data_IF_721568368111
#
_entry.id   IF_721568368111
#
_cell.length_a   1.000
_cell.length_b   1.000
_cell.length_c   1.000
_cell.angle_alpha   90.00
_cell.angle_beta   90.00
_cell.angle_gamma   90.00
#
_symmetry.space_group_name_H-M   'P 1'
#
loop_
_entity.id
_entity.type
_entity.pdbx_description
1 polymer ?
#
# COMPACT_ATOMS: atom_id res chain seq x y z
N UNK A 1 -9.33 57.19 -10.70
CA UNK A 1 -9.84 55.87 -9.24
C UNK A 1 -9.26 54.53 -9.61
N UNK A 2 -8.10 54.59 -9.61
CA UNK A 2 -7.93 52.69 -10.16
C UNK A 2 -7.50 52.22 -9.03
N UNK A 3 -9.07 50.97 -9.39
CA UNK A 3 -8.70 49.77 -8.88
C UNK A 3 -8.25 48.87 -8.94
N UNK A 4 -7.10 48.42 -8.54
CA UNK A 4 -5.88 47.66 -8.64
C UNK A 4 -6.67 46.26 -8.22
N UNK A 5 -6.92 45.19 -8.65
CA UNK A 5 -7.64 43.93 -8.95
C UNK A 5 -6.60 43.59 -8.35
N UNK A 6 -6.01 42.94 -7.42
CA UNK A 6 -5.03 42.10 -6.77
C UNK A 6 -5.54 40.88 -6.93
N UNK A 7 -5.43 39.98 -8.34
CA UNK A 7 -5.06 38.83 -8.69
C UNK A 7 -4.35 38.08 -7.86
N UNK A 8 -4.82 37.08 -6.37
CA UNK A 8 -4.48 36.57 -5.71
C UNK A 8 -4.14 34.99 -6.33
N UNK A 9 -2.85 34.81 -6.88
CA UNK A 9 -2.91 33.51 -7.54
C UNK A 9 -2.36 32.60 -6.28
N UNK A 10 -3.46 32.04 -5.22
CA UNK A 10 -3.42 30.81 -4.49
C UNK A 10 -2.67 30.07 -5.38
N UNK A 11 -1.14 29.68 -4.91
CA UNK A 11 -0.11 28.80 -5.64
C UNK A 11 -0.78 27.66 -4.53
N UNK A 12 -1.47 26.81 -4.89
CA UNK A 12 -1.79 25.62 -4.55
C UNK A 12 -0.70 24.73 -4.92
N UNK A 13 0.73 24.62 -3.80
CA UNK A 13 1.33 23.88 -4.02
C UNK A 13 0.72 21.86 -3.56
N UNK A 14 0.50 21.37 -4.74
CA UNK A 14 -0.28 19.94 -4.66
C UNK A 14 1.06 19.27 -4.54
N UNK A 15 1.01 18.28 -3.55
CA UNK A 15 2.25 17.19 -2.94
C UNK A 15 1.90 16.05 -3.46
N UNK A 16 2.78 15.47 -4.14
CA UNK A 16 2.21 14.10 -4.93
C UNK A 16 3.27 13.40 -4.30
N UNK A 17 2.23 12.09 -3.56
CA UNK A 17 2.62 10.96 -3.12
C UNK A 17 2.47 9.87 -3.87
N UNK A 18 3.37 9.01 -4.10
CA UNK A 18 3.71 8.06 -4.29
C UNK A 18 3.21 6.60 -3.29
N UNK A 19 2.60 5.84 -3.14
CA UNK A 19 1.93 4.61 -2.01
C UNK A 19 2.94 2.98 -2.94
N UNK A 20 3.58 2.75 -2.22
CA UNK A 20 4.12 1.49 -2.35
C UNK A 20 4.27 0.41 -0.78
N UNK A 21 4.95 -0.91 -1.07
CA UNK A 21 5.25 -1.52 0.34
C UNK A 21 6.64 -0.88 1.04
N UNK A 22 6.50 -1.56 2.31
CA UNK A 22 7.49 -0.74 3.52
C UNK A 22 8.50 -1.80 2.98
N UNK A 23 9.39 -1.77 3.47
CA UNK A 23 10.48 -2.63 3.42
C UNK A 23 10.25 -4.12 3.96
N UNK A 24 10.49 -5.34 3.75
CA UNK A 24 10.33 -6.51 4.19
C UNK A 24 11.06 -6.75 5.45
N UNK A 25 10.83 -7.09 6.58
CA UNK A 25 11.61 -7.29 7.64
C UNK A 25 12.89 -8.17 7.27
N UNK A 26 13.74 -7.99 8.28
CA UNK A 26 15.01 -9.15 8.37
C UNK A 26 16.11 -9.24 7.13
N UNK A 27 15.39 -7.75 6.01
CA UNK A 27 16.80 -7.47 5.24
C UNK A 27 18.08 -7.61 5.67
N UNK A 28 18.78 -7.86 6.04
CA UNK A 28 20.34 -7.77 6.80
C UNK A 28 21.25 -8.15 5.55
N UNK A 29 22.53 -7.00 5.89
CA UNK A 29 23.39 -6.82 4.42
C UNK A 29 24.76 -6.40 5.06
N UNK A 30 25.51 -7.53 4.94
CA UNK A 30 26.98 -6.64 5.44
C UNK A 30 27.37 -5.42 3.92
N UNK A 31 27.76 -4.42 4.81
CA UNK A 31 27.97 -3.13 3.92
C UNK A 31 29.52 -2.84 3.86
N UNK A 32 29.85 -2.29 2.52
CA UNK A 32 31.24 -1.91 2.07
C UNK A 32 31.32 -0.17 2.91
N UNK A 33 32.03 0.38 3.44
CA UNK A 33 32.27 1.96 3.48
C UNK A 33 33.25 1.85 3.36
N UNK A 34 32.92 3.53 2.37
CA UNK A 34 33.99 3.97 1.64
C UNK A 34 35.24 4.37 2.44
N UNK A 35 35.68 4.02 4.02
CA UNK A 35 36.66 4.14 4.46
C UNK A 35 37.33 2.60 4.20
N UNK A 36 36.78 1.66 3.59
CA UNK A 36 36.89 0.09 3.13
C UNK A 36 36.64 -0.65 4.52
N UNK A 37 36.30 -0.21 5.90
CA UNK A 37 35.78 -1.14 6.96
C UNK A 37 34.17 -1.51 6.44
N UNK A 38 33.50 -2.57 7.04
CA UNK A 38 32.61 -3.20 6.77
C UNK A 38 31.09 -3.06 7.73
N UNK A 39 30.10 -3.26 7.99
CA UNK A 39 29.09 -2.50 8.97
C UNK A 39 28.16 -3.63 8.50
N UNK A 40 27.38 -4.61 9.28
CA UNK A 40 26.04 -5.12 9.34
C UNK A 40 24.87 -4.33 9.98
N UNK A 41 24.06 -4.27 8.34
CA UNK A 41 22.70 -3.37 8.56
C UNK A 41 21.62 -3.56 8.39
N UNK A 42 20.39 -3.42 8.57
CA UNK A 42 19.33 -3.53 7.79
C UNK A 42 18.46 -3.00 7.03
N UNK A 43 17.75 -3.04 5.67
CA UNK A 43 17.36 -1.86 4.81
C UNK A 43 16.08 -1.56 5.70
N UNK A 44 15.82 -0.13 5.43
CA UNK A 44 14.74 0.46 6.71
C UNK A 44 14.38 1.66 5.62
N UNK A 45 12.78 1.64 5.91
CA UNK A 45 12.17 3.15 4.56
C UNK A 45 10.99 2.36 3.86
N UNK A 46 10.95 2.76 2.86
CA UNK A 46 10.44 2.99 1.60
C UNK A 46 10.14 3.36 0.27
N UNK A 47 9.98 3.36 -0.84
CA UNK A 47 10.31 3.90 -1.69
C UNK A 47 10.38 5.05 -1.75
N UNK A 48 9.89 6.11 -1.29
CA UNK A 48 10.52 7.55 -1.19
C UNK A 48 11.86 7.61 -0.38
N UNK A 49 11.96 6.96 0.77
CA UNK A 49 12.76 7.35 1.32
C UNK A 49 13.39 5.71 2.52
N UNK A 50 14.64 5.49 1.30
CA UNK A 50 15.10 4.11 2.21
C UNK A 50 16.39 4.44 2.38
N UNK A 51 16.67 3.30 3.53
CA UNK A 51 18.18 3.55 4.40
C UNK A 51 19.12 1.91 4.54
N UNK A 52 20.23 2.19 4.91
CA UNK A 52 20.54 0.78 5.94
C UNK A 52 20.62 1.48 7.14
N UNK A 53 20.12 0.90 8.37
CA UNK A 53 20.74 1.13 10.00
C UNK A 53 21.36 -0.09 10.32
N UNK A 54 22.58 0.13 11.28
CA UNK A 54 22.89 -0.88 11.78
C UNK A 54 22.47 -1.51 13.19
N UNK A 55 22.68 -2.13 14.25
CA UNK A 55 22.49 -2.13 14.91
C UNK A 55 22.16 -1.34 16.59
N UNK A 56 23.44 -0.43 16.02
CA UNK A 56 23.65 0.42 16.85
C UNK A 56 22.87 1.97 16.63
N UNK A 57 21.49 1.85 15.44
CA UNK A 57 20.84 2.69 14.81
C UNK A 57 22.21 3.56 14.14
N UNK A 58 22.73 3.45 13.68
CA UNK A 58 23.70 4.20 12.62
C UNK A 58 22.99 3.64 11.11
N UNK A 59 23.16 4.98 10.42
CA UNK A 59 22.47 5.25 9.07
C UNK A 59 23.18 5.32 7.77
N UNK A 60 23.10 4.48 6.88
CA UNK A 60 23.90 4.33 5.66
C UNK A 60 22.99 4.69 4.35
N UNK A 61 23.75 5.22 3.97
CA UNK A 61 23.00 5.50 1.83
C UNK A 61 23.96 4.90 0.91
N UNK A 62 23.87 4.93 -0.52
CA UNK A 62 24.82 4.67 -0.85
C UNK A 62 25.48 5.85 -1.29
N UNK A 63 27.04 6.10 -1.25
CA UNK A 63 27.95 6.92 -1.88
C UNK A 63 28.31 7.22 -3.40
N UNK A 64 29.19 8.13 -3.85
CA UNK A 64 28.77 8.75 -5.29
C UNK A 64 29.31 7.61 -5.91
N UNK A 65 30.38 6.50 -5.64
CA UNK A 65 30.54 5.13 -6.11
C UNK A 65 29.75 3.96 -5.54
N UNK A 66 28.38 3.99 -6.24
CA UNK A 66 27.35 3.18 -6.06
C UNK A 66 27.96 1.58 -4.99
N UNK A 67 28.95 1.56 -5.04
CA UNK A 67 30.13 0.40 -4.45
C UNK A 67 30.59 -0.24 -2.96
N UNK A 68 30.04 1.73 -2.69
CA UNK A 68 30.45 1.88 -1.25
C UNK A 68 29.45 2.56 -0.39
N UNK A 69 29.59 2.62 1.09
CA UNK A 69 28.58 2.94 1.89
C UNK A 69 28.74 4.11 2.40
N UNK A 70 28.25 5.44 2.68
CA UNK A 70 28.37 6.54 3.80
C UNK A 70 27.54 6.66 4.64
N UNK A 71 27.46 7.44 6.08
CA UNK A 71 27.27 7.88 6.99
C UNK A 71 26.15 8.59 6.58
N UNK A 72 24.66 8.39 6.66
CA UNK A 72 23.83 9.30 6.47
C UNK A 72 23.42 10.55 7.90
N UNK A 73 23.15 11.31 7.78
CA UNK A 73 22.33 12.14 8.75
C UNK A 73 21.31 12.04 8.57
N UNK A 74 20.37 12.76 9.98
CA UNK A 74 18.86 12.45 9.72
C UNK A 74 18.93 13.57 9.16
N UNK A 75 19.67 14.95 8.80
CA UNK A 75 19.18 16.31 8.18
C UNK A 75 19.41 15.71 6.93
N UNK A 76 20.26 15.17 6.59
CA UNK A 76 20.57 14.58 4.89
C UNK A 76 19.10 13.92 4.30
N UNK A 77 18.99 13.17 5.14
CA UNK A 77 17.71 12.03 4.70
C UNK A 77 16.86 13.01 4.75
N UNK A 78 16.58 13.71 6.22
CA UNK A 78 14.97 14.76 5.41
C UNK A 78 15.31 15.47 4.46
N UNK A 79 16.20 15.66 4.22
CA UNK A 79 16.78 17.08 2.82
C UNK A 79 16.16 16.47 1.78
N UNK A 80 16.89 15.11 1.67
CA UNK A 80 16.32 13.93 0.53
C UNK A 80 14.79 13.60 0.15
N UNK A 81 14.30 13.37 1.47
CA UNK A 81 12.42 13.05 1.78
C UNK A 81 11.72 14.31 0.96
N UNK A 82 12.26 15.73 1.75
CA UNK A 82 11.66 17.05 1.40
C UNK A 82 11.54 17.71 -0.09
N UNK A 83 12.67 17.14 -0.84
CA UNK A 83 13.20 16.94 -2.47
C UNK A 83 12.07 16.17 -3.10
N UNK A 84 12.46 14.87 -2.76
CA UNK A 84 11.53 13.66 -3.62
C UNK A 84 10.18 14.17 -3.03
N UNK A 85 9.43 14.51 -1.98
CA UNK A 85 8.05 14.96 -1.99
C UNK A 85 7.51 15.85 -2.49
N UNK A 86 8.66 16.98 -2.62
CA UNK A 86 8.39 18.29 -3.66
C UNK A 86 8.37 18.29 -5.09
N UNK A 87 9.01 17.16 -5.05
CA UNK A 87 8.90 16.69 -6.77
C UNK A 87 7.47 15.73 -7.63
N UNK A 88 7.32 14.79 -6.21
CA UNK A 88 6.19 14.15 -6.28
C UNK A 88 4.59 14.74 -6.41
N UNK A 89 3.87 14.37 -7.48
CA UNK A 89 2.18 14.89 -7.54
C UNK A 89 1.65 14.03 -6.87
N UNK A 90 0.20 14.36 -5.86
CA UNK A 90 -0.35 13.26 -5.58
C UNK A 90 -1.67 13.12 -6.78
N UNK A 91 -1.85 12.17 -7.24
CA UNK A 91 -2.89 11.81 -8.33
C UNK A 91 -4.08 12.04 -7.10
N UNK A 92 -5.51 12.30 -8.09
CA UNK A 92 -6.37 13.11 -8.02
C UNK A 92 -7.61 11.56 -7.69
N UNK A 93 -6.67 10.70 -7.30
CA UNK A 93 -7.33 9.24 -7.01
C UNK A 93 -8.13 9.41 -5.37
N UNK A 94 -7.75 10.57 -4.65
CA UNK A 94 -8.25 10.20 -3.37
C UNK A 94 -9.29 11.02 -2.71
N UNK A 95 -10.00 11.52 -3.82
CA UNK A 95 -11.30 12.39 -3.59
C UNK A 95 -12.52 10.71 -3.04
N UNK A 96 -12.53 9.50 -2.72
CA UNK A 96 -13.57 9.14 -2.54
C UNK A 96 -13.99 9.20 -1.46
N UNK A 97 -14.63 10.07 -1.03
CA UNK A 97 -15.61 9.77 -0.01
C UNK A 97 -16.36 8.42 0.04
N UNK A 98 -16.31 7.49 0.50
CA UNK A 98 -16.74 6.44 0.98
C UNK A 98 -18.08 6.31 0.09
N UNK A 99 -18.80 7.31 0.00
CA UNK A 99 -20.51 7.37 -0.56
C UNK A 99 -20.05 7.59 -2.43
N UNK A 100 -19.10 7.96 -2.97
CA UNK A 100 -18.92 7.79 -4.32
C UNK A 100 -18.26 6.75 -5.46
N UNK A 101 -17.57 5.48 -4.56
CA UNK A 101 -16.90 4.44 -5.55
C UNK A 101 -17.70 3.52 -5.14
N UNK A 102 -18.64 3.15 -4.26
CA UNK A 102 -19.56 1.61 -3.91
C UNK A 102 -20.00 0.82 -5.22
N UNK A 103 -19.84 1.88 -6.35
CA UNK A 103 -20.51 0.82 -6.99
C UNK A 103 -19.58 0.70 -8.20
N UNK A 104 -18.46 0.86 -8.36
CA UNK A 104 -17.11 0.48 -9.45
C UNK A 104 -16.43 -0.90 -8.76
N UNK A 105 -16.18 -0.72 -7.88
CA UNK A 105 -15.71 -2.52 -6.70
C UNK A 105 -16.95 -3.43 -6.57
N UNK A 106 -17.56 -3.75 -7.69
CA UNK A 106 -18.62 -4.71 -7.02
C UNK A 106 -18.92 -5.64 -8.88
N UNK A 107 -19.25 -6.48 -8.70
CA UNK A 107 -19.63 -7.00 -10.05
C UNK A 107 -18.55 -8.03 -10.61
N UNK A 108 -18.66 -8.52 -11.77
CA UNK A 108 -17.20 -9.19 -12.51
C UNK A 108 -16.43 -8.13 -13.16
N UNK A 109 -15.50 -7.85 -13.30
CA UNK A 109 -14.01 -6.43 -13.61
C UNK A 109 -13.07 -7.87 -13.89
N UNK A 110 -12.47 -7.31 -15.18
CA UNK A 110 -11.18 -7.93 -15.83
C UNK A 110 -10.02 -6.93 -14.97
N UNK A 111 -8.99 -7.17 -14.80
CA UNK A 111 -7.63 -6.63 -14.26
C UNK A 111 -6.53 -6.93 -15.20
N UNK A 112 -5.86 -5.99 -15.85
CA UNK A 112 -4.26 -6.99 -16.51
C UNK A 112 -3.27 -6.65 -15.99
N UNK A 113 -2.52 -7.72 -16.27
CA UNK A 113 -1.12 -8.18 -15.47
C UNK A 113 -0.12 -8.21 -16.90
N UNK A 114 0.52 -7.30 -16.69
CA UNK A 114 1.70 -7.37 -18.35
C UNK A 114 2.65 -7.85 -17.57
N UNK A 115 3.42 -9.22 -17.98
CA UNK A 115 4.64 -9.84 -17.79
C UNK A 115 5.56 -9.12 -18.31
N UNK A 116 6.78 -8.42 -17.53
CA UNK A 116 7.77 -7.76 -18.71
C UNK A 116 9.32 -8.02 -18.18
N UNK A 117 9.75 -8.11 -19.25
CA UNK A 117 11.26 -8.30 -19.62
C UNK A 117 12.19 -6.85 -19.54
N UNK A 118 13.45 -6.94 -18.62
CA UNK A 118 14.30 -6.39 -19.31
C UNK A 118 15.36 -6.66 -20.44
N UNK A 119 16.07 -5.88 -20.83
CA UNK A 119 17.00 -6.07 -21.41
C UNK A 119 18.21 -7.21 -21.30
N UNK A 120 18.62 -6.90 -19.92
CA UNK A 120 19.25 -7.95 -19.01
C UNK A 120 18.64 -8.59 -18.39
N UNK A 121 17.39 -8.75 -18.25
CA UNK A 121 16.59 -9.68 -17.10
C UNK A 121 15.49 -9.93 -17.70
N UNK A 122 15.57 -11.59 -17.80
CA UNK A 122 14.11 -12.21 -18.03
C UNK A 122 13.49 -13.07 -16.82
N UNK A 123 11.97 -13.61 -17.14
CA UNK A 123 11.62 -14.49 -16.11
C UNK A 123 12.38 -15.78 -15.79
N UNK A 124 12.20 -16.38 -15.16
CA UNK A 124 12.74 -17.61 -14.66
C UNK A 124 12.05 -18.49 -15.46
N UNK A 125 12.68 -19.81 -16.10
CA UNK A 125 12.15 -20.83 -16.74
C UNK A 125 10.66 -21.70 -15.70
N UNK A 126 9.87 -21.59 -16.16
CA UNK A 126 8.91 -21.91 -16.06
C UNK A 126 7.82 -21.02 -15.28
N UNK A 127 8.06 -19.62 -15.40
CA UNK A 127 7.69 -18.51 -14.70
C UNK A 127 7.10 -17.76 -16.01
N UNK A 128 6.00 -18.30 -17.15
CA UNK A 128 4.94 -17.81 -17.62
C UNK A 128 3.76 -17.46 -17.46
N UNK A 129 3.11 -17.03 -18.57
CA UNK A 129 1.41 -16.79 -18.84
C UNK A 129 1.07 -17.50 -18.19
N UNK A 130 1.43 -18.94 -18.31
CA UNK A 130 0.47 -19.52 -17.68
C UNK A 130 0.44 -19.99 -16.45
N UNK A 131 1.61 -19.54 -15.66
CA UNK A 131 1.75 -19.76 -14.50
C UNK A 131 1.43 -18.37 -13.68
N UNK A 132 1.73 -17.67 -14.15
CA UNK A 132 0.60 -16.15 -13.69
C UNK A 132 -0.85 -16.12 -13.89
N UNK A 133 -1.33 -16.49 -14.56
CA UNK A 133 -2.52 -17.03 -14.66
C UNK A 133 -3.58 -17.41 -13.76
N UNK A 134 -2.41 -18.82 -13.27
CA UNK A 134 -3.16 -19.88 -12.02
C UNK A 134 -3.23 -18.96 -10.93
N UNK A 135 -1.97 -18.40 -10.65
CA UNK A 135 -1.92 -17.66 -9.41
C UNK A 135 -2.49 -16.63 -9.51
N UNK A 136 -2.93 -15.73 -10.41
CA UNK A 136 -4.30 -14.52 -10.48
C UNK A 136 -5.41 -15.01 -10.44
N UNK A 137 -5.53 -16.12 -11.29
CA UNK A 137 -7.34 -16.73 -11.19
C UNK A 137 -7.85 -18.06 -10.60
N UNK A 138 -6.72 -18.94 -10.48
CA UNK A 138 -7.24 -20.19 -10.25
C UNK A 138 -7.81 -20.07 -9.09
N UNK A 139 -9.31 -20.38 -9.43
CA UNK A 139 -9.96 -20.28 -7.28
C UNK A 139 -9.63 -22.00 -6.70
N UNK A 140 -8.63 -21.66 -5.44
CA UNK A 140 -8.02 -22.32 -4.37
C UNK A 140 -6.78 -23.06 -5.16
N UNK A 141 -6.18 -21.99 -5.88
CA UNK A 141 -4.96 -22.05 -6.01
C UNK A 141 -4.02 -22.39 -4.70
N UNK A 142 -3.07 -23.23 -4.82
CA UNK A 142 -2.50 -23.99 -3.78
C UNK A 142 -1.38 -24.70 -4.05
N UNK A 143 -0.88 -24.45 -5.23
CA UNK A 143 0.61 -24.94 -5.41
C UNK A 143 1.47 -24.37 -4.22
N UNK A 144 2.33 -25.31 -3.70
CA UNK A 144 2.86 -24.59 -2.59
C UNK A 144 3.98 -23.54 -2.62
N UNK A 145 4.32 -22.51 -1.92
CA UNK A 145 3.39 -22.08 -0.62
C UNK A 145 2.07 -21.78 -0.96
N UNK A 146 1.72 -20.95 -1.85
CA UNK A 146 0.43 -20.56 -2.09
C UNK A 146 -0.71 -21.20 -1.48
N UNK A 147 -1.73 -20.21 -0.58
CA UNK A 147 -2.66 -20.43 -0.28
C UNK A 147 -4.25 -19.89 -0.56
N UNK A 148 -4.15 -19.56 -2.02
CA UNK A 148 -5.04 -19.02 -2.66
C UNK A 148 -4.39 -17.88 -3.47
N UNK A 149 -5.31 -17.73 -4.64
CA UNK A 149 -5.19 -16.68 -5.83
C UNK A 149 -5.58 -15.40 -5.33
N UNK A 150 -4.88 -14.55 -6.41
CA UNK A 150 -4.98 -13.25 -6.42
C UNK A 150 -6.64 -12.59 -6.54
N UNK A 151 -7.35 -13.79 -7.34
CA UNK A 151 -9.12 -13.71 -7.64
C UNK A 151 -9.96 -14.31 -5.93
N UNK A 152 -9.38 -15.27 -5.46
CA UNK A 152 -9.73 -15.89 -3.92
C UNK A 152 -9.43 -14.78 -3.55
N UNK A 153 -8.27 -13.67 -3.08
CA UNK A 153 -8.33 -12.68 -2.16
C UNK A 153 -9.39 -11.76 -2.03
N UNK A 154 -9.38 -11.14 -3.07
CA UNK A 154 -10.56 -10.24 -3.40
C UNK A 154 -11.74 -10.29 -3.66
N UNK A 155 -11.96 -11.97 -3.22
CA UNK A 155 -13.40 -12.55 -3.43
C UNK A 155 -13.93 -12.83 -2.35
N UNK A 156 -12.98 -13.33 -1.27
CA UNK A 156 -12.92 -13.36 0.30
C UNK A 156 -13.19 -11.87 0.64
N UNK A 157 -12.44 -10.85 0.49
CA UNK A 157 -12.25 -9.75 1.30
C UNK A 157 -13.75 -8.88 0.98
N UNK A 158 -14.52 -8.95 -0.17
CA UNK A 158 -15.35 -8.26 -1.17
C UNK A 158 -16.72 -9.43 -0.31
N UNK A 159 -16.58 -10.57 0.27
CA UNK A 159 -17.43 -11.29 0.54
C UNK A 159 -18.32 -12.02 -0.74
N UNK A 160 -17.88 -11.78 -1.50
CA UNK A 160 -17.55 -12.45 -3.34
C UNK A 160 -18.62 -11.25 -4.01
N UNK A 161 -18.45 -9.94 -3.51
CA UNK A 161 -19.27 -8.94 -4.04
C UNK A 161 -18.27 -8.31 -5.53
N UNK A 162 -17.37 -8.73 -4.96
CA UNK A 162 -15.97 -7.96 -6.02
C UNK A 162 -15.66 -9.56 -6.71
N UNK A 163 -15.63 -9.85 -8.11
CA UNK A 163 -14.58 -10.81 -8.75
C UNK A 163 -14.27 -10.02 -9.77
N UNK A 164 -12.94 -10.40 -9.49
CA UNK A 164 -11.76 -9.94 -10.15
C UNK A 164 -11.09 -11.05 -11.35
N UNK A 165 -11.27 -10.89 -12.24
CA UNK A 165 -10.38 -11.97 -13.25
C UNK A 165 -9.45 -10.62 -14.07
N UNK A 166 -8.09 -11.63 -13.99
CA UNK A 166 -7.45 -11.06 -14.52
C UNK A 166 -6.76 -11.41 -15.83
N UNK A 167 -6.63 -10.56 -17.01
CA UNK A 167 -5.93 -11.17 -18.24
C UNK A 167 -4.30 -11.25 -18.02
N UNK A 168 -3.48 -12.45 -18.17
CA UNK A 168 -2.09 -12.13 -17.87
C UNK A 168 -1.33 -12.26 -19.46
N UNK A 169 -0.71 -11.22 -20.04
CA UNK A 169 -0.12 -11.31 -20.89
C UNK A 169 1.22 -11.10 -21.18
N UNK A 170 1.68 -11.29 -22.14
CA UNK A 170 3.70 -11.36 -22.45
C UNK A 170 4.28 -12.19 -22.75
N UNK A 171 5.39 -12.72 -22.22
CA UNK A 171 6.18 -11.44 -21.71
C UNK A 171 6.94 -10.71 -22.80
N UNK A 172 6.55 -9.36 -21.86
CA UNK A 172 7.04 -8.60 -23.27
C UNK A 172 8.11 -7.75 -23.18
N UNK A 173 9.56 -7.47 -23.60
CA UNK A 173 10.33 -7.13 -24.09
C UNK A 173 10.58 -5.78 -23.86
N UNK A 174 11.36 -5.03 -22.88
CA UNK A 174 11.57 -3.48 -22.85
C UNK A 174 12.86 -3.17 -23.20
N UNK A 175 13.36 -1.90 -23.83
CA UNK A 175 14.41 -1.46 -24.26
C UNK A 175 16.03 -1.74 -23.31
N UNK A 176 15.56 -1.40 -21.81
CA UNK A 176 16.39 -1.12 -21.42
C UNK A 176 16.96 -1.99 -20.29
N UNK A 177 18.05 -1.81 -19.68
CA UNK A 177 18.50 -2.71 -18.23
C UNK A 177 17.45 -2.30 -17.25
N UNK A 178 17.47 -3.21 -16.30
CA UNK A 178 17.19 -3.20 -15.13
C UNK A 178 17.17 -2.00 -14.03
N UNK A 179 18.70 -1.69 -14.06
CA UNK A 179 18.64 -0.57 -13.41
C UNK A 179 18.85 0.96 -13.88
N UNK A 180 18.25 0.95 -15.12
CA UNK A 180 17.73 1.93 -15.94
C UNK A 180 16.66 2.35 -15.00
N UNK A 181 16.01 1.72 -14.76
CA UNK A 181 14.11 1.96 -14.50
C UNK A 181 13.78 2.15 -13.15
N UNK A 182 15.25 1.53 -12.07
CA UNK A 182 15.46 1.66 -11.10
C UNK A 182 16.10 2.84 -10.65
N UNK A 183 16.59 3.56 -11.25
CA UNK A 183 17.33 5.12 -10.90
C UNK A 183 17.90 5.59 -9.75
N UNK A 184 18.65 6.21 -9.93
CA UNK A 184 18.77 7.26 -8.49
C UNK A 184 17.96 8.52 -8.65
N UNK A 185 16.83 8.18 -9.62
CA UNK A 185 16.34 9.55 -9.62
C UNK A 185 14.71 9.52 -8.95
N UNK A 186 14.81 8.04 -8.45
CA UNK A 186 13.72 7.41 -8.44
C UNK A 186 12.64 6.87 -8.96
N UNK A 187 11.02 7.06 -8.59
CA UNK A 187 10.26 5.83 -9.15
C UNK A 187 9.93 6.73 -10.74
N UNK A 188 10.53 8.08 -10.55
CA UNK A 188 9.72 8.70 -12.18
C UNK A 188 10.18 7.79 -13.33
N UNK A 189 11.41 7.00 -13.44
CA UNK A 189 12.02 6.56 -14.27
C UNK A 189 10.76 5.06 -14.46
N UNK A 190 10.52 5.02 -13.30
CA UNK A 190 9.64 3.34 -13.62
C UNK A 190 8.25 3.56 -14.47
N UNK A 191 7.85 4.98 -14.44
CA UNK A 191 6.83 5.43 -15.54
C UNK A 191 7.42 5.41 -16.74
N UNK A 192 8.53 5.35 -17.42
CA UNK A 192 9.05 4.99 -18.50
C UNK A 192 9.08 3.09 -19.13
N UNK A 193 9.19 2.10 -17.52
CA UNK A 193 9.38 1.20 -17.64
C UNK A 193 7.73 0.98 -18.26
N UNK A 194 6.90 1.46 -17.29
CA UNK A 194 5.43 1.18 -17.70
C UNK A 194 5.22 1.46 -19.13
N UNK A 195 5.57 2.60 -19.55
CA UNK A 195 5.06 3.09 -20.95
C UNK A 195 5.50 1.90 -21.90
N UNK A 196 6.75 1.63 -22.05
CA UNK A 196 7.10 0.13 -22.61
C UNK A 196 6.61 -0.41 -22.36
N UNK A 197 6.33 -1.17 -21.03
CA UNK A 197 5.55 -2.27 -21.10
C UNK A 197 3.91 -2.30 -21.34
N UNK A 198 3.25 -1.43 -21.81
CA UNK A 198 2.00 -0.89 -22.15
C UNK A 198 1.94 -0.97 -23.62
N UNK A 199 2.66 0.12 -24.24
CA UNK A 199 2.79 0.15 -25.79
C UNK A 199 3.30 -1.37 -26.73
N UNK A 200 4.39 -2.56 -25.88
CA UNK A 200 4.63 -3.49 -26.22
C UNK A 200 3.26 -4.35 -26.21
N UNK A 201 2.45 -4.32 -24.84
CA UNK A 201 1.11 -5.09 -24.78
C UNK A 201 -0.15 -4.63 -25.56
N UNK A 202 -0.26 -3.74 -26.73
CA UNK A 202 -0.91 -2.84 -27.40
C UNK A 202 -1.57 -4.00 -28.15
N UNK A 203 -1.01 -4.85 -28.68
CA UNK A 203 -1.46 -6.00 -29.77
C UNK A 203 -1.95 -6.98 -29.34
N UNK A 204 -2.18 -7.49 -27.77
CA UNK A 204 -1.85 -8.57 -26.70
C UNK A 204 -3.64 -8.63 -26.21
N UNK A 205 -3.57 -7.41 -26.30
CA UNK A 205 -5.07 -7.07 -25.50
C UNK A 205 -5.82 -5.82 -25.61
N UNK A 206 -7.35 -5.97 -25.39
CA UNK A 206 -7.69 -4.57 -26.13
C UNK A 206 -8.14 -3.74 -24.69
N UNK A 207 -7.42 -2.67 -24.49
CA UNK A 207 -7.14 -1.81 -23.24
C UNK A 207 -8.68 -1.07 -22.87
N UNK A 208 -9.69 -1.09 -23.69
CA UNK A 208 -10.61 -0.64 -23.45
C UNK A 208 -11.68 -1.89 -22.26
N UNK A 209 -11.40 -2.55 -22.20
CA UNK A 209 -11.76 -3.49 -21.53
C UNK A 209 -11.52 -3.94 -20.17
N UNK A 210 -10.64 -2.59 -19.70
CA UNK A 210 -10.48 -2.30 -18.36
C UNK A 210 -10.64 -0.87 -17.88
N UNK A 211 -11.43 -0.12 -18.53
CA UNK A 211 -12.10 0.84 -18.63
C UNK A 211 -13.75 0.70 -17.85
N UNK A 212 -13.65 0.30 -16.32
CA UNK A 212 -14.75 0.07 -15.69
C UNK A 212 -16.20 0.52 -15.54
N UNK A 213 -16.13 1.89 -15.78
CA UNK A 213 -17.26 3.28 -15.55
C UNK A 213 -17.35 3.84 -16.80
N UNK A 214 -16.33 3.34 -17.89
CA UNK A 214 -16.61 4.32 -19.07
C UNK A 214 -16.47 5.51 -19.23
N UNK A 215 -15.48 6.07 -18.32
CA UNK A 215 -14.96 7.49 -18.25
C UNK A 215 -13.99 7.91 -19.47
N UNK A 216 -13.41 6.79 -20.11
CA UNK A 216 -11.84 6.95 -21.54
C UNK A 216 -10.91 6.69 -19.99
N UNK A 217 -10.82 6.27 -18.98
CA UNK A 217 -9.14 6.00 -18.68
C UNK A 217 -9.30 4.69 -18.19
N UNK A 218 -8.18 3.42 -17.80
CA UNK A 218 -8.20 2.40 -17.05
C UNK A 218 -8.21 2.73 -16.03
N UNK A 219 -8.96 2.09 -15.21
CA UNK A 219 -8.82 1.94 -13.81
C UNK A 219 -7.44 1.54 -12.95
N UNK A 220 -6.82 0.80 -13.97
CA UNK A 220 -5.46 0.25 -13.48
C UNK A 220 -4.70 -0.58 -14.17
N UNK A 221 -3.28 -0.60 -14.27
CA UNK A 221 -2.50 -1.50 -14.96
C UNK A 221 -1.92 -2.31 -13.87
N UNK A 222 -1.51 -3.58 -13.98
CA UNK A 222 -0.60 -4.35 -12.95
C UNK A 222 0.79 -4.77 -14.07
N UNK A 223 2.13 -4.12 -13.98
CA UNK A 223 3.63 -4.07 -14.52
C UNK A 223 4.25 -5.61 -13.77
N UNK A 224 4.13 -7.05 -13.97
CA UNK A 224 5.06 -8.22 -13.02
C UNK A 224 6.45 -7.53 -13.67
N UNK A 225 6.89 -7.54 -13.47
CA UNK A 225 8.75 -7.48 -13.92
C UNK A 225 9.22 -8.36 -13.53
N UNK A 226 10.63 -9.04 -14.33
CA UNK A 226 11.12 -9.89 -14.32
C UNK A 226 12.40 -9.79 -13.36
N UNK A 227 12.74 -10.53 -11.70
CA UNK A 227 14.04 -10.71 -11.18
C UNK A 227 13.20 -9.98 -10.01
N UNK A 228 13.88 -9.42 -9.03
CA UNK A 228 13.70 -8.75 -7.39
C UNK A 228 13.32 -7.46 -7.53
N UNK A 229 12.39 -7.14 -6.24
CA UNK A 229 12.36 -5.99 -6.26
C UNK A 229 13.30 -5.19 -5.27
N UNK A 230 13.62 -4.23 -4.95
CA UNK A 230 14.56 -3.30 -4.61
C UNK A 230 13.94 -3.24 -2.97
N UNK A 231 12.76 -3.48 -2.57
CA UNK A 231 12.13 -3.33 -1.09
C UNK A 231 12.36 -4.64 -0.34
N UNK A 232 12.44 -6.05 -1.09
CA UNK A 232 13.66 -7.01 -0.46
C UNK A 232 14.80 -7.52 -1.06
N UNK A 233 15.52 -6.97 -0.75
CA UNK A 233 17.12 -7.06 -1.36
C UNK A 233 17.59 -7.24 -2.31
N UNK A 234 16.73 -6.87 -3.55
CA UNK A 234 17.34 -6.62 -4.75
C UNK A 234 18.46 -5.81 -5.11
N UNK A 235 18.60 -4.59 -4.38
CA UNK A 235 19.82 -4.06 -4.44
C UNK A 235 19.23 -2.86 -5.14
N UNK A 236 20.37 -1.52 -5.31
CA UNK A 236 19.92 0.04 -5.87
C UNK A 236 19.72 -0.15 -7.39
N UNK A 237 19.53 -1.28 -7.88
CA UNK A 237 19.75 -1.51 -9.57
C UNK A 237 18.32 -2.24 -9.65
N UNK A 238 16.96 -2.51 -9.13
CA UNK A 238 15.96 -3.02 -9.09
C UNK A 238 14.88 -1.97 -8.88
N UNK A 239 13.88 -2.48 -9.52
CA UNK A 239 12.84 -0.90 -9.28
C UNK A 239 12.34 -1.27 -7.99
N UNK A 240 11.98 -0.41 -7.30
CA UNK A 240 10.77 -0.72 -6.06
C UNK A 240 9.56 -1.30 -6.44
N UNK A 241 8.73 -2.49 -6.12
CA UNK A 241 7.05 -2.04 -6.30
C UNK A 241 6.67 -0.74 -6.16
N UNK A 242 5.42 -0.64 -6.47
CA UNK A 242 4.54 1.01 -6.01
C UNK A 242 3.39 0.71 -6.92
N UNK A 243 2.65 1.69 -6.47
CA UNK A 243 1.71 2.20 -7.08
C UNK A 243 1.79 3.90 -7.27
N UNK A 244 1.37 4.42 -8.45
CA UNK A 244 1.98 5.60 -9.07
C UNK A 244 0.89 6.18 -10.68
N UNK A 245 0.87 7.36 -10.81
CA UNK A 245 0.12 7.41 -12.03
C UNK A 245 1.72 7.94 -13.18
N UNK A 246 1.00 7.62 -14.56
CA UNK A 246 2.13 7.91 -15.64
C UNK A 246 2.43 9.55 -15.65
N UNK A 247 1.19 10.64 -15.72
CA UNK A 247 1.46 11.82 -15.22
C UNK A 247 2.57 12.59 -14.76
N UNK A 248 2.72 11.63 -13.72
CA UNK A 248 3.37 12.15 -12.03
C UNK A 248 4.18 12.10 -12.47
N UNK A 249 4.91 10.99 -13.18
CA UNK A 249 6.56 10.68 -13.58
C UNK A 249 7.20 11.38 -14.48
N UNK A 250 7.94 10.98 -15.42
CA UNK A 250 8.15 11.42 -16.55
C UNK A 250 7.48 11.47 -18.03
N UNK A 251 6.80 10.53 -17.74
CA UNK A 251 5.40 10.20 -18.82
C UNK A 251 4.14 10.70 -18.52
N UNK A 252 3.58 11.17 -20.05
CA UNK A 252 2.27 11.45 -20.16
C UNK A 252 1.47 9.98 -20.27
N UNK A 253 -0.37 10.63 -19.74
CA UNK A 253 -1.11 9.58 -20.20
C UNK A 253 -0.82 8.88 -21.00
N UNK A 254 -0.52 7.28 -21.39
CA UNK A 254 -0.67 6.74 -22.45
C UNK A 254 -2.22 6.61 -23.11
N UNK A 255 -2.43 6.82 -24.50
CA UNK A 255 -3.68 6.50 -25.31
C UNK A 255 -3.44 5.67 -26.20
N UNK A 256 -4.18 4.50 -26.34
CA UNK A 256 -4.38 3.46 -26.13
C UNK A 256 -5.92 2.12 -26.50
N UNK A 257 -5.97 1.88 -27.72
CA UNK A 257 -7.37 1.43 -27.95
C UNK A 257 -8.38 2.80 -27.20
N UNK A 258 -8.62 3.81 -27.63
CA UNK A 258 -9.30 4.64 -27.76
C UNK A 258 -9.28 5.58 -25.90
N UNK A 259 -8.88 4.83 -24.79
CA UNK A 259 -8.72 4.80 -23.62
C UNK A 259 -7.14 5.68 -23.07
N UNK A 260 -7.13 6.06 -21.84
CA UNK A 260 -5.81 6.30 -21.57
C UNK A 260 -5.69 5.56 -20.44
N UNK A 261 -4.11 5.52 -20.30
CA UNK A 261 -3.89 4.84 -19.11
C UNK A 261 -3.24 5.45 -18.33
N UNK A 262 -3.35 5.82 -16.89
CA UNK A 262 -2.53 6.38 -16.66
C UNK A 262 -2.08 5.84 -14.80
N UNK A 263 -2.58 5.43 -14.44
CA UNK A 263 -2.40 4.80 -13.14
C UNK A 263 -2.04 3.34 -12.94
N UNK A 264 -1.56 3.20 -12.37
CA UNK A 264 -0.71 2.03 -12.56
C UNK A 264 -0.07 1.25 -11.22
N UNK A 265 0.02 0.29 -11.38
CA UNK A 265 0.83 -0.70 -10.39
C UNK A 265 1.82 -1.79 -10.79
N UNK A 266 3.16 -2.10 -9.99
CA UNK A 266 3.48 -2.68 -10.40
C UNK A 266 4.65 -3.12 -9.49
N UNK A 267 5.04 -4.81 -9.67
CA UNK A 267 6.06 -5.64 -8.62
C UNK A 267 6.90 -6.59 -9.13
N UNK A 268 7.79 -7.73 -8.49
CA UNK A 268 8.80 -8.45 -8.92
C UNK A 268 7.98 -9.91 -9.08
N UNK A 269 8.74 -10.54 -10.14
CA UNK A 269 8.54 -12.14 -10.06
C UNK A 269 9.07 -12.41 -8.77
N UNK A 270 10.13 -12.30 -8.25
CA UNK A 270 10.46 -12.69 -6.87
C UNK A 270 10.95 -12.15 -5.82
N UNK A 271 11.03 -12.67 -4.83
CA UNK A 271 11.49 -12.85 -2.99
C UNK A 271 12.70 -12.24 -3.15
N UNK A 272 13.32 -11.92 -2.60
CA UNK A 272 14.87 -11.64 -1.61
C UNK A 272 15.15 -12.76 -1.60
N UNK A 273 14.76 -14.17 -1.60
CA UNK A 273 15.68 -15.31 -1.55
C UNK A 273 15.96 -16.16 -2.80
N UNK A 274 15.02 -15.03 -3.87
CA UNK A 274 15.30 -15.90 -5.16
C UNK A 274 13.79 -17.03 -5.78
N UNK A 275 12.92 -16.85 -5.03
CA UNK A 275 11.53 -17.67 -4.87
C UNK A 275 10.57 -17.01 -5.87
N UNK A 276 9.90 -17.66 -6.89
CA UNK A 276 8.45 -16.92 -6.60
C UNK A 276 8.10 -16.02 -5.61
N UNK A 277 7.57 -14.89 -5.62
CA UNK A 277 6.92 -14.36 -4.96
C UNK A 277 5.45 -14.19 -4.43
N UNK A 278 4.84 -14.12 -3.12
CA UNK A 278 3.85 -14.48 -2.98
C UNK A 278 2.81 -13.36 -3.62
N UNK A 279 1.49 -13.22 -3.51
CA UNK A 279 0.73 -12.87 -3.64
C UNK A 279 0.80 -11.19 -3.01
N UNK A 280 1.37 -10.94 -1.89
CA UNK A 280 0.48 -10.42 -1.01
C UNK A 280 0.74 -8.71 -0.95
N UNK A 281 2.00 -8.39 -2.33
CA UNK A 281 2.97 -7.57 -2.47
C UNK A 281 1.81 -7.22 -3.45
N UNK A 282 1.07 -8.10 -4.76
CA UNK A 282 0.02 -7.45 -5.39
C UNK A 282 -1.25 -6.97 -5.15
N UNK A 283 -1.61 -7.71 -3.94
CA UNK A 283 -2.94 -7.43 -3.16
C UNK A 283 -2.82 -5.99 -2.53
N UNK A 284 -1.39 -5.71 -2.44
CA UNK A 284 -1.06 -3.99 -1.38
C UNK A 284 -1.00 -3.40 -2.56
N UNK A 285 -0.54 -2.97 -3.74
CA UNK A 285 -0.10 -2.18 -4.65
C UNK A 285 -1.45 -2.44 -5.38
N UNK A 286 -2.14 -2.97 -5.58
CA UNK A 286 -3.34 -3.58 -6.41
C UNK A 286 -4.46 -2.76 -5.40
N UNK A 287 -4.30 -2.68 -4.38
CA UNK A 287 -5.23 -1.92 -2.71
C UNK A 287 -5.33 -0.35 -3.67
N UNK A 288 -3.84 0.28 -3.62
CA UNK A 288 -4.04 1.59 -3.74
C UNK A 288 -4.47 2.34 -5.00
N UNK A 289 -4.49 1.47 -6.27
CA UNK A 289 -5.35 1.95 -6.98
C UNK A 289 -6.94 1.65 -7.00
N UNK A 290 -6.95 0.72 -5.82
CA UNK A 290 -8.85 1.07 -5.07
C UNK A 290 -8.68 2.29 -4.28
N UNK A 291 -7.86 3.11 -3.99
CA UNK A 291 -8.03 4.22 -3.35
C UNK A 291 -7.27 4.09 -2.12
N UNK A 292 -6.85 3.03 -1.60
CA UNK A 292 -6.80 2.42 -0.24
C UNK A 292 -5.10 3.08 0.52
N UNK A 293 -4.95 3.85 1.39
CA UNK A 293 -3.63 4.64 1.70
C UNK A 293 -3.14 4.01 2.00
N UNK A 294 -1.11 3.82 2.08
CA UNK A 294 -0.35 3.10 3.19
C UNK A 294 -0.81 3.08 4.94
N UNK A 295 -1.29 2.60 5.90
CA UNK A 295 -1.06 2.48 7.10
C UNK A 295 0.02 2.46 8.18
N UNK A 296 0.99 2.30 7.08
CA UNK A 296 2.53 2.12 8.09
C UNK A 296 2.78 4.05 7.92
N UNK A 297 3.88 4.06 8.87
CA UNK A 297 4.46 5.17 9.23
C UNK A 297 5.44 5.54 7.88
N UNK A 298 4.93 6.23 6.86
CA UNK A 298 5.61 6.93 5.39
C UNK A 298 6.50 7.69 5.83
N UNK A 299 6.43 7.90 7.32
CA UNK A 299 7.97 9.21 7.69
C UNK A 299 9.21 8.62 7.50
N UNK A 300 10.25 9.42 7.78
CA UNK A 300 11.62 9.37 8.19
C UNK A 300 12.29 8.34 8.85
N UNK A 301 12.31 6.98 8.51
CA UNK A 301 12.06 5.57 9.56
C UNK A 301 11.71 5.25 10.08
N UNK A 302 10.24 5.91 9.89
CA UNK A 302 8.76 4.77 10.84
C UNK A 302 9.12 4.08 11.96
N UNK A 303 9.12 5.49 12.91
CA UNK A 303 8.86 5.62 14.70
C UNK A 303 7.95 5.23 15.09
N UNK A 304 6.35 5.02 14.46
CA UNK A 304 5.44 4.78 15.12
C UNK A 304 4.79 3.65 14.38
N UNK A 305 4.00 3.21 15.32
CA UNK A 305 2.94 2.78 15.32
C UNK A 305 1.72 2.28 14.03
N UNK A 306 1.82 1.55 13.10
CA UNK A 306 0.64 1.97 12.18
C UNK A 306 -0.32 0.18 12.32
N UNK A 307 -0.81 -0.36 11.66
CA UNK A 307 -1.69 -1.21 11.51
C UNK A 307 -1.05 -2.62 11.13
N UNK A 308 0.63 -2.83 11.22
CA UNK A 308 1.70 -3.72 11.63
C UNK A 308 0.69 -4.85 10.48
N UNK A 309 1.03 -6.14 11.19
CA UNK A 309 0.30 -7.70 10.34
C UNK A 309 -1.49 -7.85 10.14
N UNK A 310 -1.72 -6.51 11.16
CA UNK A 310 -3.31 -7.14 10.99
C UNK A 310 -3.79 -6.12 9.80
N UNK A 311 -3.06 -5.42 8.83
CA UNK A 311 -3.39 -4.65 7.84
C UNK A 311 -2.67 -5.09 6.20
N UNK A 312 -3.65 -5.20 5.34
CA UNK A 312 -2.48 -5.75 4.17
C UNK A 312 -1.79 -4.13 3.72
N UNK A 313 -2.39 -3.14 3.65
CA UNK A 313 -2.14 -2.04 3.86
C UNK A 313 -0.51 -1.65 4.59
N UNK A 314 -0.07 -2.30 5.49
CA UNK A 314 1.26 -2.19 6.81
C UNK A 314 2.04 -3.61 6.06
N UNK A 315 2.82 -4.14 6.86
CA UNK A 315 3.38 -4.97 6.84
C UNK A 315 2.50 -6.47 6.98
N UNK A 316 1.23 -6.60 6.65
CA UNK A 316 0.47 -7.50 6.39
C UNK A 316 0.34 -8.23 5.44
N UNK A 317 0.65 -7.43 4.27
CA UNK A 317 0.69 -7.99 3.29
C UNK A 317 1.97 -9.19 3.12
N UNK A 318 3.33 -8.93 3.98
CA UNK A 318 4.12 -10.39 4.33
C UNK A 318 3.76 -11.04 4.73
N UNK A 319 2.78 -11.38 5.67
CA UNK A 319 1.80 -12.47 6.08
C UNK A 319 2.53 -13.86 5.88
N UNK A 320 2.59 -14.54 5.77
CA UNK A 320 3.19 -15.70 5.46
C UNK A 320 4.21 -16.33 4.36
N UNK A 321 5.18 -14.96 4.58
CA UNK A 321 5.90 -14.69 3.76
C UNK A 321 5.34 -14.07 2.13
N UNK A 322 4.26 -13.30 2.44
CA UNK A 322 3.37 -12.92 1.27
C UNK A 322 2.96 -13.80 0.61
N UNK A 323 2.69 -15.31 0.68
CA UNK A 323 1.84 -16.26 0.28
C UNK A 323 0.43 -16.28 1.00
N UNK A 324 0.22 -15.55 2.01
CA UNK A 324 -1.02 -15.01 3.26
C UNK A 324 -0.76 -14.14 3.46
N UNK A 325 -1.30 -13.10 2.71
CA UNK A 325 -1.79 -11.74 3.36
C UNK A 325 -2.70 -12.31 4.27
N UNK A 326 -3.19 -11.16 5.08
CA UNK A 326 -4.12 -10.65 5.78
C UNK A 326 -5.14 -10.03 5.23
N UNK A 327 -6.85 -10.87 5.70
CA UNK A 327 -7.89 -9.84 5.23
C UNK A 327 -7.59 -8.25 5.60
N UNK A 328 -8.24 -7.50 4.70
CA UNK A 328 -8.96 -6.53 4.55
C UNK A 328 -9.67 -5.91 6.06
N UNK A 329 -9.54 -5.07 6.75
CA UNK A 329 -10.18 -4.07 8.14
C UNK A 329 -11.30 -4.16 7.95
N UNK A 330 -12.30 -4.05 8.61
CA UNK A 330 -13.59 -3.13 8.42
C UNK A 330 -13.59 -1.60 7.73
N UNK A 331 -12.22 -1.14 8.15
CA UNK A 331 -12.00 0.10 6.90
C UNK A 331 -12.01 -0.45 5.88
N UNK A 332 -11.08 -1.07 5.16
CA UNK A 332 -11.13 -0.90 3.89
C UNK A 332 -12.12 -1.61 3.24
N UNK A 333 -12.47 -2.79 3.69
CA UNK A 333 -13.72 -2.91 3.27
C UNK A 333 -15.32 -1.84 3.44
N UNK A 334 -15.23 -0.83 4.13
CA UNK A 334 -16.26 0.08 4.23
C UNK A 334 -15.85 1.01 2.78
N UNK A 335 -14.81 1.30 2.79
CA UNK A 335 -13.69 2.15 1.91
C UNK A 335 -14.90 1.95 0.51
N UNK A 336 -14.48 0.46 0.24
CA UNK A 336 -14.40 -0.29 -1.37
C UNK A 336 -16.53 -0.73 -1.20
N UNK A 337 -16.65 -0.43 -0.53
CA UNK A 337 -18.41 -0.22 -0.26
C UNK A 337 -18.80 -2.32 -0.23
N UNK A 338 -18.11 -2.70 0.78
CA UNK A 338 -18.65 -4.18 0.52
C UNK A 338 -19.27 -4.61 2.55
N UNK A 339 -18.71 -3.72 3.05
CA UNK A 339 -19.33 -3.81 4.52
C UNK A 339 -20.00 -2.18 4.89
N UNK A 340 -20.97 -2.28 5.86
CA UNK A 340 -21.22 -1.02 5.95
C UNK A 340 -21.62 -1.38 7.79
N UNK A 341 -20.66 -0.46 8.82
CA UNK A 341 -20.65 -0.44 9.78
C UNK A 341 -21.69 0.10 10.35
N UNK A 342 -21.99 -0.82 11.58
CA UNK A 342 -23.18 -0.92 12.55
C UNK A 342 -22.70 0.17 13.48
N UNK A 343 -23.61 1.90 13.50
CA UNK A 343 -23.48 2.12 14.40
C UNK A 343 -23.91 2.18 16.15
N UNK A 344 -23.23 2.10 16.91
CA UNK A 344 -23.43 2.35 18.25
C UNK A 344 -23.67 3.50 18.96
N UNK A 345 -24.74 3.85 19.30
CA UNK A 345 -25.85 5.23 19.54
C UNK A 345 -25.71 5.06 21.32
N UNK A 346 -25.97 3.87 21.79
CA UNK A 346 -26.20 3.78 23.21
C UNK A 346 -25.80 2.32 23.98
N UNK A 347 -25.50 2.38 25.25
CA UNK A 347 -25.12 1.22 25.81
C UNK A 347 -25.55 -0.31 25.09
N UNK A 348 -24.55 -0.71 24.68
CA UNK A 348 -24.67 -2.17 23.62
C UNK A 348 -23.77 -3.09 24.32
N UNK A 349 -24.99 -4.57 24.28
CA UNK A 349 -24.24 -5.46 24.52
C UNK A 349 -23.80 -6.54 23.15
N UNK A 350 -22.95 -6.94 22.69
CA UNK A 350 -23.13 -7.78 21.46
C UNK A 350 -22.51 -9.09 21.84
N UNK A 351 -23.14 -10.22 21.64
CA UNK A 351 -22.93 -11.36 22.04
C UNK A 351 -22.59 -12.31 20.54
N UNK A 352 -21.33 -13.47 20.75
CA UNK A 352 -21.51 -14.14 19.35
C UNK A 352 -20.80 -13.14 18.12
N UNK A 353 -20.38 -12.13 18.68
CA UNK A 353 -19.54 -11.52 17.15
C UNK A 353 -18.61 -12.33 16.30
N UNK A 354 -19.33 -12.75 15.42
CA UNK A 354 -18.87 -13.45 14.17
C UNK A 354 -17.30 -12.66 13.66
N UNK A 355 -16.11 -13.58 13.13
CA UNK A 355 -15.17 -13.26 12.40
C UNK A 355 -15.50 -12.11 11.48
N UNK A 356 -14.79 -11.25 10.95
CA UNK A 356 -14.47 -10.42 9.66
C UNK A 356 -14.28 -11.45 8.75
N UNK A 357 -13.52 -12.30 8.80
CA UNK A 357 -13.16 -13.34 7.80
C UNK A 357 -14.09 -14.40 7.60
N UNK A 358 -15.51 -14.47 8.40
CA UNK A 358 -16.61 -15.15 8.59
C UNK A 358 -17.84 -14.34 7.98
N UNK A 359 -17.87 -13.44 7.42
CA UNK A 359 -18.71 -12.56 6.92
C UNK A 359 -19.16 -11.77 8.49
N UNK A 360 -18.42 -11.36 9.09
CA UNK A 360 -18.63 -10.72 10.51
C UNK A 360 -18.81 -9.31 10.11
N UNK A 361 -20.15 -8.75 11.00
CA UNK A 361 -20.21 -7.37 11.25
C UNK A 361 -19.30 -6.53 11.72
N UNK A 362 -18.89 -5.61 11.60
CA UNK A 362 -18.26 -4.43 12.24
C UNK A 362 -19.32 -3.54 12.84
N UNK A 363 -18.73 -2.34 14.24
CA UNK A 363 -19.55 -1.53 14.41
C UNK A 363 -18.75 -0.33 14.68
N UNK A 364 -19.24 0.86 14.51
CA UNK A 364 -18.55 2.13 14.60
C UNK A 364 -19.25 3.10 15.39
N UNK A 365 -18.05 3.73 16.30
CA UNK A 365 -18.57 4.45 17.25
C UNK A 365 -18.03 5.89 17.06
N UNK A 366 -18.68 6.87 16.71
CA UNK A 366 -18.43 8.18 16.42
C UNK A 366 -18.45 9.24 17.30
N UNK A 367 -17.34 10.05 17.64
CA UNK A 367 -17.22 11.14 18.51
C UNK A 367 -18.54 12.33 18.15
N UNK A 368 -19.21 12.08 19.22
CA UNK A 368 -20.53 13.28 19.08
C UNK A 368 -19.58 14.16 18.71
N UNK A 369 -18.90 15.00 18.86
CA UNK A 369 -18.30 16.25 18.98
C UNK A 369 -17.89 16.81 17.39
N UNK A 370 -17.41 15.66 17.00
CA UNK A 370 -16.10 15.70 15.70
C UNK A 370 -16.82 14.44 14.90
N UNK A 371 -17.62 14.30 14.23
CA UNK A 371 -17.28 12.94 13.59
C UNK A 371 -16.91 12.29 12.08
N UNK A 372 -15.49 13.00 12.24
CA UNK A 372 -14.17 12.88 11.51
C UNK A 372 -13.68 11.52 12.55
N UNK A 373 -13.69 11.84 13.81
CA UNK A 373 -13.38 11.06 14.34
C UNK A 373 -14.29 9.94 15.24
N UNK A 374 -13.85 8.53 15.29
CA UNK A 374 -14.04 7.11 15.53
C UNK A 374 -14.07 6.08 15.77
N UNK A 375 -14.11 5.07 16.28
CA UNK A 375 -13.38 3.82 16.52
C UNK A 375 -14.55 2.97 15.58
N UNK A 376 -13.65 1.87 14.91
CA UNK A 376 -14.19 0.51 14.14
C UNK A 376 -14.44 -0.49 15.14
N UNK A 377 -15.07 -1.30 15.33
CA UNK A 377 -14.86 -2.57 16.04
C UNK A 377 -15.13 -3.58 15.10
N UNK A 378 -13.92 -4.52 15.19
CA UNK A 378 -14.08 -5.75 14.37
C UNK A 378 -13.41 -7.06 15.30
N UNK A 379 -14.13 -8.55 14.88
CA UNK A 379 -13.86 -9.77 15.50
C UNK A 379 -12.97 -9.86 14.32
N UNK A 380 -10.92 -10.52 14.70
CA UNK A 380 -10.20 -11.21 13.78
C UNK A 380 -9.98 -12.52 14.56
N UNK A 381 -9.90 -13.25 13.63
CA UNK A 381 -9.49 -14.94 13.85
C UNK A 381 -8.71 -15.56 13.08
N UNK A 382 -7.89 -16.41 13.33
CA UNK A 382 -6.35 -17.20 12.60
C UNK A 382 -7.06 -18.26 12.05
N UNK A 383 -7.54 -17.86 11.15
CA UNK A 383 -8.47 -18.62 9.73
C UNK A 383 -8.47 -17.90 8.53
N UNK A 384 -8.90 -18.74 7.45
CA UNK A 384 -8.40 -18.28 6.46
C UNK A 384 -7.72 -17.38 5.93
N UNK A 385 -7.62 -16.26 5.27
CA UNK A 385 -6.57 -15.30 5.02
C UNK A 385 -5.84 -14.57 6.34
N UNK A 386 -6.72 -14.34 7.55
CA UNK A 386 -6.11 -14.40 8.73
C UNK A 386 -5.13 -15.18 9.64
N UNK A 387 -5.10 -16.92 8.61
CA UNK A 387 -4.48 -17.65 9.75
C UNK A 387 -2.87 -16.83 10.15
N UNK A 388 -2.35 -16.15 9.44
CA UNK A 388 -1.09 -15.79 9.86
C UNK A 388 -0.71 -15.03 10.95
N UNK A 389 -2.28 -14.05 11.14
CA UNK A 389 -2.23 -13.23 12.19
C UNK A 389 -1.30 -13.57 13.49
N UNK A 390 -0.88 -12.51 14.41
CA UNK A 390 -0.31 -12.79 16.09
C UNK A 390 -1.40 -12.70 16.52
N UNK A 391 -2.57 -12.88 16.73
CA UNK A 391 -3.67 -12.87 17.70
C UNK A 391 -5.00 -13.06 17.28
N UNK A 392 -5.95 -13.49 17.88
CA UNK A 392 -7.58 -13.41 17.66
C UNK A 392 -8.53 -12.61 18.89
N UNK A 393 -9.13 -12.16 17.96
CA UNK A 393 -10.24 -11.49 19.12
C UNK A 393 -10.42 -9.91 18.73
N UNK A 394 -11.10 -9.13 19.21
CA UNK A 394 -11.21 -7.77 18.89
C UNK A 394 -10.17 -6.76 19.08
N UNK A 395 -10.23 -6.54 17.54
CA UNK A 395 -9.70 -5.43 17.09
C UNK A 395 -10.78 -3.95 17.04
N UNK A 396 -9.69 -2.64 18.17
CA UNK A 396 -10.15 -2.12 17.78
C UNK A 396 -9.04 -0.74 17.07
N UNK A 397 -9.95 0.04 16.13
CA UNK A 397 -9.15 0.76 14.79
C UNK A 397 -9.93 1.91 15.57
N UNK A 398 -8.61 3.22 15.92
CA UNK A 398 -8.91 4.17 15.84
C UNK A 398 -8.53 5.10 14.87
N UNK A 399 -9.60 5.94 14.28
CA UNK A 399 -9.60 6.34 13.13
C UNK A 399 -9.85 8.06 12.85
N UNK A 400 -9.01 9.09 13.16
CA UNK A 400 -8.82 10.79 13.08
C UNK A 400 -8.65 11.01 11.94
N UNK A 401 -9.59 11.29 11.03
CA UNK A 401 -9.98 11.49 9.61
C UNK A 401 -9.35 12.88 9.16
N UNK A 402 -8.50 13.28 8.35
CA UNK A 402 -7.90 14.42 7.71
C UNK A 402 -8.15 13.69 6.44
N UNK A 403 -8.62 14.98 5.85
CA UNK A 403 -8.59 14.78 4.26
C UNK A 403 -7.15 15.09 3.64
N UNK A 404 -6.53 15.93 4.08
CA UNK A 404 -5.11 16.17 3.73
C UNK A 404 -4.31 15.79 3.94
N UNK A 405 -4.01 14.70 5.16
CA UNK A 405 -3.88 13.78 5.37
C UNK A 405 -3.34 12.23 5.05
N UNK A 406 -4.63 11.96 4.73
CA UNK A 406 -5.46 10.39 3.42
C UNK A 406 -4.62 10.94 1.67
N UNK A 407 -5.08 12.20 1.58
CA UNK A 407 -4.88 12.86 0.02
C UNK A 407 -3.93 12.48 -0.05
N UNK A 408 -2.59 12.58 1.17
CA UNK A 408 -1.00 12.97 0.73
C UNK A 408 -0.79 11.46 1.54
N UNK A 409 -1.14 10.39 1.58
CA UNK A 409 -0.54 9.30 2.15
C UNK A 409 0.53 9.08 3.22
N UNK A 410 0.01 10.39 4.35
CA UNK A 410 1.09 10.48 5.45
C UNK A 410 0.21 9.60 6.83
N UNK A 411 -0.30 9.00 6.87
CA UNK A 411 -1.40 8.50 7.59
C UNK A 411 -0.54 7.67 8.73
N UNK A 412 -0.69 7.92 9.92
CA UNK A 412 0.81 7.32 10.76
C UNK A 412 1.96 8.12 11.18
N UNK A 413 2.24 9.40 10.19
CA UNK A 413 3.53 10.14 10.53
C UNK A 413 3.27 11.20 11.49
N UNK A 414 4.37 11.13 12.69
CA UNK A 414 4.61 12.42 13.74
C UNK A 414 5.15 13.28 13.25
N UNK A 415 4.77 14.15 13.73
CA UNK A 415 5.64 15.67 13.54
C UNK A 415 5.94 16.15 12.06
N UNK A 416 5.21 16.04 11.16
CA UNK A 416 5.74 16.41 9.52
C UNK A 416 4.61 17.71 9.25
N UNK A 417 3.46 17.43 10.12
CA UNK A 417 2.37 18.64 9.36
C UNK A 417 1.84 19.17 11.06
N UNK A 418 2.28 20.45 11.18
CA UNK A 418 1.56 21.48 12.25
C UNK A 418 0.22 22.19 11.14
N UNK A 419 -0.90 22.22 12.03
CA UNK A 419 -1.99 22.96 11.07
C UNK A 419 -1.36 24.39 11.15
N UNK A 420 -1.82 24.92 10.29
CA UNK A 420 -1.42 26.31 9.56
C UNK A 420 -1.86 27.18 11.02
N UNK A 421 -2.83 26.76 11.30
CA UNK A 421 -4.10 27.87 12.18
C UNK A 421 -3.75 27.40 13.81
N UNK A 422 -2.44 28.07 14.29
CA UNK A 422 -2.10 27.48 15.66
C UNK A 422 -2.33 26.80 16.33
N UNK A 423 -2.80 25.42 16.32
CA UNK A 423 -3.31 24.64 17.04
C UNK A 423 -2.24 23.81 17.10
N UNK A 424 -1.21 23.35 18.17
CA UNK A 424 -0.74 21.78 17.86
C UNK A 424 -1.62 21.19 18.41
N UNK A 425 -2.01 20.41 17.82
CA UNK A 425 -2.86 18.50 18.13
C UNK A 425 -1.94 17.74 16.67
N UNK A 426 -1.04 17.06 17.84
CA UNK A 426 0.00 15.94 17.39
C UNK A 426 -1.45 14.85 16.48
N UNK A 427 -1.53 14.91 15.30
CA UNK A 427 -2.32 13.81 15.16
C UNK A 427 -1.37 12.86 14.67
N UNK A 428 -1.88 11.56 15.84
CA UNK A 428 -1.79 10.43 15.49
C UNK A 428 -3.47 9.81 14.76
N UNK A 429 -3.41 9.07 13.90
CA UNK A 429 -4.07 7.80 13.56
C UNK A 429 -2.88 6.80 14.38
N UNK A 430 -3.08 6.64 15.77
CA UNK A 430 -2.14 5.77 16.64
C UNK A 430 -2.90 4.90 17.16
N UNK A 431 -3.21 3.50 16.70
CA UNK A 431 -3.76 2.61 17.58
C UNK A 431 -3.35 2.20 19.00
N UNK A 432 -1.93 3.60 19.35
CA UNK A 432 -1.47 3.36 20.42
C UNK A 432 -1.65 4.16 21.35
N UNK A 433 -2.12 5.56 21.05
CA UNK A 433 -3.66 6.71 22.25
C UNK A 433 -4.59 5.90 22.87
N UNK A 434 -4.88 4.48 22.99
CA UNK A 434 -5.89 3.74 23.37
C UNK A 434 -5.08 3.82 24.55
N UNK A 435 -5.82 3.59 26.23
CA UNK A 435 -4.61 3.68 27.48
C UNK A 435 -4.78 2.21 27.53
N UNK A 436 -5.56 1.55 26.48
CA UNK A 436 -5.03 0.05 26.04
C UNK A 436 -3.90 0.16 24.83
N UNK A 437 -2.64 -0.15 24.80
CA UNK A 437 -2.15 -0.85 23.71
C UNK A 437 -2.56 -1.63 23.21
N UNK A 438 -2.59 -1.99 21.84
CA UNK A 438 -2.92 -3.21 21.17
C UNK A 438 -2.21 -4.68 21.65
N UNK A 439 -2.71 -4.49 22.69
CA UNK A 439 -2.38 -5.47 23.67
C UNK A 439 -3.68 -6.58 23.41
N UNK A 440 -3.70 -7.49 22.32
CA UNK A 440 -4.74 -8.53 22.20
C UNK A 440 -5.25 -8.53 23.41
N UNK A 441 -6.63 -8.16 23.24
CA UNK A 441 -7.50 -8.10 24.31
C UNK A 441 -8.09 -9.87 24.00
N UNK A 442 -7.32 -11.30 23.29
CA UNK A 442 -7.56 -11.86 23.26
C UNK A 442 -6.76 -13.28 23.68
N UNK A 443 -7.27 -13.72 24.96
CA UNK A 443 -6.67 -14.58 25.49
C UNK A 443 -8.14 -15.55 25.00
N UNK A 444 -7.72 -16.45 24.47
CA UNK A 444 -8.97 -17.99 24.37
C UNK A 444 -10.05 -18.23 25.00
N UNK A 445 -11.11 -16.78 24.43
CA UNK A 445 -12.71 -16.29 24.24
C UNK A 445 -12.77 -17.21 22.98
N UNK A 446 -13.38 -18.33 23.54
CA UNK A 446 -14.80 -18.76 22.10
C UNK A 446 -16.23 -18.31 21.63
N UNK A 447 -16.04 -16.88 22.64
CA UNK A 447 -17.50 -15.89 22.03
C UNK A 447 -16.67 -14.54 22.57
N UNK A 448 -16.71 -13.46 21.53
CA UNK A 448 -16.38 -12.33 22.09
C UNK A 448 -17.55 -11.20 22.48
N UNK A 449 -17.86 -11.12 23.38
CA UNK A 449 -18.99 -10.21 24.34
C UNK A 449 -18.37 -8.75 24.38
N UNK A 450 -19.00 -7.99 23.56
CA UNK A 450 -18.46 -6.01 23.39
C UNK A 450 -19.77 -5.78 24.58
N UNK A 451 -19.02 -5.02 25.57
CA UNK A 451 -19.64 -4.24 26.20
C UNK A 451 -18.97 -2.76 26.37
N UNK A 452 -20.12 -2.26 25.39
CA UNK A 452 -19.59 -0.55 25.38
C UNK A 452 -20.49 0.08 26.21
N UNK A 453 -19.80 0.93 26.59
CA UNK A 453 -20.40 2.31 27.57
C UNK A 453 -20.10 3.36 27.27
N UNK A 454 -21.13 4.09 26.95
CA UNK A 454 -20.91 5.79 26.14
C UNK A 454 -20.14 6.50 27.23
N UNK A 455 -20.31 6.93 28.02
CA UNK A 455 -19.58 7.62 29.31
C UNK A 455 -17.59 7.32 29.12
N UNK A 456 -17.26 6.40 28.62
CA UNK A 456 -15.68 6.24 28.65
C UNK A 456 -14.49 5.83 27.19
N UNK A 457 -15.15 6.47 26.36
CA UNK A 457 -14.17 6.30 25.25
C UNK A 457 -14.21 7.63 24.63
N UNK A 458 -14.57 8.69 24.62
CA UNK A 458 -13.78 10.09 24.74
C UNK A 458 -13.40 10.86 25.43
N UNK A 459 -13.10 10.54 27.46
CA UNK A 459 -12.59 11.16 28.04
C UNK A 459 -11.38 11.87 27.40
N UNK A 460 -11.54 12.50 27.15
CA UNK A 460 -9.71 13.82 27.26
C UNK A 460 -9.46 13.57 28.44
N UNK A 461 -8.55 13.09 28.84
CA UNK A 461 -7.27 13.40 30.22
C UNK A 461 -6.99 15.02 29.51
N UNK A 462 -7.38 15.75 30.17
CA UNK A 462 -7.27 17.50 30.63
C UNK A 462 -5.45 17.78 31.05
#
# INVERSE_FOLDING_TARGET
MNKRIALLVALFMVTLMINAVPVKKGNWKTLRLVDGSYVKAQLKGDETLHYWESEEGVRYVPGENEDAYVVATTESLQKKMRVRRANTRAVGLHKARVNQRKTIYQGKKKGLIILTEFKDKSFVDGHDVAKFSKVANEIGYSEYPFKGSVKDYFLAQSNGQFELDFDVVGPVKISRNSSYYAGSDGLERATTMIREATLAAEDLVDFSDYDWDGDGEVEQIYVLYAGKGQHDGGGSGTVWPHEWSMSDGYESKIKVDGVYVNTYSCGCELDGEGKLAGIGLLCHEYSHCMGIMDMYDTSDGGGNFGMYNWDIMDYGCYNGDGYLPCGYTSYEKWLCGWLEPIELKEDTTITDMKALSEHGDAYIIYNDNFKDEYYLLENRKRTGWDASLDGDGLLVIHVDYDELIWYNNVINTTGSFKRVDGYTQDFPMTISDLPFSMQTIAWGMAQVILRVTSTHIFRKTV
#
